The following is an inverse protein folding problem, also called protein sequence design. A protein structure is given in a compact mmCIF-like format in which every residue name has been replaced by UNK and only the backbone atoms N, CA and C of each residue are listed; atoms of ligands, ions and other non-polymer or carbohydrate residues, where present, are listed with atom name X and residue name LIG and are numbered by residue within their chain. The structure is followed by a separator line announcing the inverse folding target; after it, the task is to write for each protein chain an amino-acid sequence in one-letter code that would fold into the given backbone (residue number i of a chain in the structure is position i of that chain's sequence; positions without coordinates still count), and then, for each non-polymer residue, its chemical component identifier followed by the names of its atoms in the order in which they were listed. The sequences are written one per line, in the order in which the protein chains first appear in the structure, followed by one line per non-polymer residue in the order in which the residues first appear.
data_IF_280288825132
#
_entry.id   IF_280288825132
#
_cell.length_a   1.000
_cell.length_b   1.000
_cell.length_c   1.000
_cell.angle_alpha   90.00
_cell.angle_beta   90.00
_cell.angle_gamma   90.00
#
_symmetry.space_group_name_H-M   'P 1'
#
loop_
_entity.id
_entity.type
_entity.pdbx_description
1 polymer ?
#
# COMPACT_ATOMS: atom_id res chain seq x y z
N UNK A 1 12.60 1.67 -12.30
CA UNK A 1 12.95 2.15 -11.37
C UNK A 1 13.42 2.07 -9.89
N UNK A 2 14.51 1.48 -9.51
CA UNK A 2 14.62 0.83 -8.26
C UNK A 2 15.28 2.61 -7.40
N UNK A 3 15.57 3.62 -8.38
CA UNK A 3 15.97 4.10 -7.26
C UNK A 3 14.94 5.31 -6.85
N UNK A 4 13.49 5.14 -7.22
CA UNK A 4 12.23 6.17 -7.02
C UNK A 4 11.80 5.76 -5.59
N UNK A 5 12.22 4.47 -5.45
CA UNK A 5 12.17 4.13 -3.77
C UNK A 5 13.31 4.18 -2.75
N UNK A 6 14.28 4.99 -3.07
CA UNK A 6 15.23 5.13 -1.94
C UNK A 6 15.25 6.44 -1.51
N UNK A 7 14.62 6.98 -1.43
CA UNK A 7 13.90 8.58 -0.93
C UNK A 7 13.03 8.23 -0.01
N UNK A 8 11.69 7.55 -0.10
CA UNK A 8 10.44 8.03 0.74
C UNK A 8 9.44 6.36 0.64
N UNK A 9 10.00 5.40 -0.04
CA UNK A 9 9.65 4.11 -0.14
C UNK A 9 10.69 3.30 1.12
N UNK A 10 11.23 3.86 1.53
CA UNK A 10 12.52 3.18 2.47
C UNK A 10 12.09 3.44 3.75
N UNK A 11 10.51 4.40 4.11
CA UNK A 11 10.25 4.82 5.56
C UNK A 11 9.19 3.45 5.68
N UNK A 12 8.73 3.31 4.63
CA UNK A 12 7.48 2.31 5.11
C UNK A 12 7.91 1.42 6.44
N UNK A 13 6.31 1.34 7.22
CA UNK A 13 6.40 0.67 8.19
C UNK A 13 7.14 1.55 9.79
N UNK A 14 6.48 0.83 11.27
CA UNK A 14 7.20 2.05 12.07
C UNK A 14 8.51 1.16 12.38
N UNK A 15 9.26 2.05 13.19
CA UNK A 15 10.39 1.78 13.42
C UNK A 15 10.25 0.96 14.86
N UNK A 16 10.93 -0.25 14.77
CA UNK A 16 11.11 -1.07 15.79
C UNK A 16 12.43 -0.68 16.77
N UNK A 17 12.79 -0.03 17.98
CA UNK A 17 13.91 -0.23 17.99
C UNK A 17 15.52 -1.14 18.61
N UNK A 18 14.91 -1.98 17.95
CA UNK A 18 15.85 -3.02 18.14
C UNK A 18 15.90 -4.11 17.00
N UNK A 19 17.31 -4.42 17.06
CA UNK A 19 17.74 -5.40 15.81
C UNK A 19 16.88 -6.64 15.79
N UNK A 20 15.95 -7.10 14.37
CA UNK A 20 15.26 -7.83 14.63
C UNK A 20 16.19 -9.23 13.81
N UNK A 21 15.44 -10.49 14.50
CA UNK A 21 16.91 -11.61 14.38
C UNK A 21 16.17 -12.27 13.06
N UNK A 22 17.39 -13.20 12.60
CA UNK A 22 17.21 -13.81 11.86
C UNK A 22 15.61 -14.90 11.47
N UNK A 23 15.29 -15.59 12.63
CA UNK A 23 14.57 -16.28 12.80
C UNK A 23 13.08 -15.87 12.95
N UNK A 24 13.29 -14.42 13.43
CA UNK A 24 11.89 -13.51 13.30
C UNK A 24 11.49 -12.99 11.66
N UNK A 25 12.57 -12.76 11.05
CA UNK A 25 12.42 -12.29 9.52
C UNK A 25 11.88 -13.28 8.76
N UNK A 26 12.29 -14.53 8.95
CA UNK A 26 12.05 -15.47 8.23
C UNK A 26 10.59 -16.31 8.52
N UNK A 27 10.17 -15.68 9.79
CA UNK A 27 8.73 -16.00 10.24
C UNK A 27 7.63 -15.19 9.51
N UNK A 28 7.89 -13.56 10.05
CA UNK A 28 7.04 -12.42 9.00
C UNK A 28 7.21 -12.96 7.58
N UNK A 29 8.32 -12.91 6.95
CA UNK A 29 8.17 -13.50 5.65
C UNK A 29 7.26 -14.52 5.15
N UNK A 30 7.04 -15.70 5.97
CA UNK A 30 6.43 -17.02 5.45
C UNK A 30 4.11 -15.74 5.91
N UNK A 31 4.55 -15.56 6.53
CA UNK A 31 3.55 -15.31 6.82
C UNK A 31 2.80 -13.75 5.46
N UNK A 32 4.13 -13.09 4.94
CA UNK A 32 3.89 -12.05 4.41
C UNK A 32 3.66 -12.92 3.20
N UNK A 33 4.16 -13.82 2.35
CA UNK A 33 3.91 -15.07 1.51
C UNK A 33 2.78 -15.17 1.06
N UNK A 34 1.86 -15.71 2.42
CA UNK A 34 1.10 -16.47 2.54
C UNK A 34 -0.36 -15.45 1.53
N UNK A 35 0.02 -14.13 2.54
CA UNK A 35 -0.93 -12.99 2.37
C UNK A 35 -1.02 -12.56 0.96
N UNK A 36 0.42 -12.28 0.34
CA UNK A 36 0.55 -12.10 -0.84
C UNK A 36 -0.08 -12.73 -1.80
N UNK A 37 0.10 -14.36 -1.52
CA UNK A 37 -0.88 -14.86 -2.74
C UNK A 37 -2.45 -14.86 -2.30
N UNK A 38 -2.92 -14.21 -1.67
CA UNK A 38 -4.62 -13.96 -0.97
C UNK A 38 -4.61 -12.70 -2.07
N UNK A 39 -3.60 -11.60 -2.33
CA UNK A 39 -3.64 -10.65 -2.76
C UNK A 39 -3.61 -10.38 -4.33
N UNK A 40 -2.36 -11.64 -4.69
CA UNK A 40 -2.46 -11.94 -6.10
C UNK A 40 -3.57 -12.01 -6.97
N UNK A 41 -4.92 -12.71 -6.14
CA UNK A 41 -6.18 -13.40 -6.24
C UNK A 41 -6.86 -12.16 -7.12
N UNK A 42 -6.73 -10.89 -6.49
CA UNK A 42 -7.60 -9.79 -6.54
C UNK A 42 -7.51 -8.91 -7.81
N UNK A 43 -8.07 -9.11 -8.42
CA UNK A 43 -8.07 -8.70 -10.40
C UNK A 43 -7.83 -7.24 -10.35
N UNK A 44 -6.84 -6.42 -10.87
CA UNK A 44 -6.26 -5.77 -11.00
C UNK A 44 -5.44 -4.88 -9.89
N UNK A 45 -5.12 -6.03 -9.51
CA UNK A 45 -3.84 -5.53 -8.47
C UNK A 45 -2.59 -6.10 -8.73
N UNK A 46 -1.88 -5.10 -8.61
CA UNK A 46 -0.11 -5.51 -9.00
C UNK A 46 0.83 -5.89 -7.40
N UNK A 47 0.99 -6.56 -6.84
CA UNK A 47 1.46 -7.00 -5.74
C UNK A 47 3.19 -7.53 -5.99
N UNK A 48 3.85 -7.22 -5.22
CA UNK A 48 5.41 -6.93 -4.91
C UNK A 48 5.67 -7.21 -3.55
N UNK A 49 6.30 -7.90 -3.52
CA UNK A 49 7.01 -8.17 -2.13
C UNK A 49 8.49 -6.98 -2.05
N UNK A 50 8.32 -6.13 -0.98
CA UNK A 50 9.12 -5.04 -0.65
C UNK A 50 9.71 -5.27 0.63
N UNK A 51 10.64 -4.62 1.60
CA UNK A 51 11.19 -4.69 2.51
C UNK A 51 10.49 -3.05 3.31
N UNK A 52 10.33 -3.01 4.68
CA UNK A 52 9.73 -2.25 5.49
C UNK A 52 11.48 -1.74 6.54
N UNK A 53 11.25 -0.25 6.81
CA UNK A 53 12.29 0.37 7.72
C UNK A 53 13.14 -0.81 8.66
N UNK A 54 12.48 -1.70 9.12
CA UNK A 54 13.54 -3.04 9.55
C UNK A 54 13.86 -4.06 9.27
N UNK A 55 14.07 -3.65 7.79
CA UNK A 55 14.39 -5.12 6.95
C UNK A 55 13.40 -6.41 6.82
N UNK A 56 12.25 -5.91 7.02
CA UNK A 56 11.40 -7.36 7.49
C UNK A 56 10.77 -7.29 6.04
N UNK A 57 9.96 -9.07 5.24
CA UNK A 57 9.27 -8.53 4.06
C UNK A 57 7.80 -7.57 4.20
N UNK A 58 7.30 -6.99 3.43
CA UNK A 58 6.44 -6.12 3.84
C UNK A 58 6.03 -6.29 1.81
N UNK A 59 4.66 -6.64 1.81
CA UNK A 59 3.60 -5.96 0.19
C UNK A 59 3.11 -4.91 -0.14
N UNK A 60 3.56 -4.40 -1.45
CA UNK A 60 2.96 -3.44 -2.00
C UNK A 60 2.02 -4.16 -2.97
N UNK A 61 0.94 -3.15 -2.72
CA UNK A 61 -0.52 -3.56 -3.57
C UNK A 61 -0.36 -1.84 -4.47
N UNK A 62 -0.23 -2.36 -5.90
CA UNK A 62 -0.47 -1.09 -6.67
C UNK A 62 -1.70 -1.18 -7.53
N UNK A 63 -2.68 -0.17 -7.51
CA UNK A 63 -3.89 0.23 -8.45
C UNK A 63 -4.01 1.30 -9.16
N UNK A 64 -4.26 0.78 -10.49
CA UNK A 64 -4.17 2.14 -11.13
C UNK A 64 -5.25 2.83 -11.27
N UNK A 65 -5.17 4.28 -11.05
CA UNK A 65 -6.82 4.72 -10.64
C UNK A 65 -7.46 4.63 -11.94
N UNK A 66 -7.75 4.94 -12.94
CA UNK A 66 -8.32 4.33 -13.93
C UNK A 66 -9.34 3.00 -13.50
N UNK A 67 -9.16 1.86 -12.59
CA UNK A 67 -9.57 1.04 -12.39
C UNK A 67 -10.34 1.52 -11.10
N UNK A 68 -9.92 2.42 -9.95
CA UNK A 68 -10.25 2.88 -8.33
C UNK A 68 -11.02 4.01 -8.84
N UNK A 69 -11.28 4.70 -9.59
CA UNK A 69 -11.99 5.62 -9.89
C UNK A 69 -12.69 6.21 -11.24
N UNK A 70 -13.86 6.96 -11.33
CA UNK A 70 -13.92 7.63 -12.42
C UNK A 70 -13.24 8.53 -12.79
N UNK A 71 -12.91 9.03 -14.15
CA UNK A 71 -11.85 10.30 -14.37
C UNK A 71 -12.31 11.08 -14.01
N UNK A 72 -11.14 12.32 -13.40
CA UNK A 72 -11.17 13.46 -12.70
C UNK A 72 -12.01 13.16 -11.44
N UNK A 73 -12.45 12.02 -10.33
CA UNK A 73 -12.95 11.93 -9.48
C UNK A 73 -12.37 10.89 -8.46
N UNK A 74 -12.55 11.41 -7.27
CA UNK A 74 -11.97 10.68 -6.15
C UNK A 74 -13.37 9.50 -5.15
N UNK A 75 -14.19 9.25 -6.59
CA UNK A 75 -15.06 8.34 -5.61
C UNK A 75 -14.85 7.09 -6.74
N UNK A 76 -15.06 5.98 -5.79
CA UNK A 76 -14.70 4.56 -6.01
C UNK A 76 -15.51 3.72 -6.81
N UNK A 77 -14.96 3.60 -7.90
CA UNK A 77 -15.94 2.65 -9.36
C UNK A 77 -16.52 1.44 -8.08
N UNK A 78 -17.31 0.75 -8.86
CA UNK A 78 -17.94 -0.56 -8.56
C UNK A 78 -17.19 -1.56 -8.69
N UNK A 79 -16.44 -1.76 -9.82
CA UNK A 79 -15.32 -2.68 -9.85
C UNK A 79 -14.58 -2.86 -8.83
N UNK A 80 -14.09 -1.33 -8.53
CA UNK A 80 -12.94 -1.44 -7.14
C UNK A 80 -13.14 -1.31 -6.03
N UNK A 81 -14.67 -1.09 -5.88
CA UNK A 81 -15.13 -1.88 -4.54
C UNK A 81 -14.98 -2.96 -4.18
N UNK A 82 -15.49 -4.23 -5.32
CA UNK A 82 -15.27 -5.69 -5.53
C UNK A 82 -14.49 -6.07 -4.89
N UNK A 83 -13.13 -5.17 -5.50
CA UNK A 83 -11.73 -5.39 -5.45
C UNK A 83 -11.05 -4.91 -4.16
N UNK A 84 -11.71 -4.03 -3.48
CA UNK A 84 -11.02 -3.61 -1.81
C UNK A 84 -11.66 -4.40 -1.09
N UNK A 85 -13.05 -4.87 -1.37
CA UNK A 85 -13.69 -5.68 -0.43
C UNK A 85 -12.76 -7.14 -0.14
N UNK A 86 -12.32 -7.65 -0.94
CA UNK A 86 -11.48 -8.86 -0.84
C UNK A 86 -10.05 -8.23 -0.51
N UNK A 87 -9.74 -7.33 -0.82
CA UNK A 87 -8.59 -6.70 -0.18
C UNK A 87 -8.89 -6.51 1.53
N UNK A 88 -10.13 -6.19 1.99
CA UNK A 88 -10.22 -6.00 3.35
C UNK A 88 -10.31 -7.16 3.71
N UNK A 89 -10.50 -8.04 3.42
CA UNK A 89 -10.91 -9.45 3.82
C UNK A 89 -9.75 -9.70 4.19
N UNK A 90 -8.47 -9.89 3.43
CA UNK A 90 -7.25 -10.51 3.79
C UNK A 90 -6.42 -9.64 5.20
N UNK A 91 -6.96 -8.19 5.22
CA UNK A 91 -6.46 -6.93 6.16
C UNK A 91 -6.70 -7.89 7.56
N UNK A 92 -8.10 -8.26 7.14
CA UNK A 92 -8.98 -8.46 8.76
C UNK A 92 -8.16 -10.19 9.19
N UNK A 93 -7.77 -10.85 7.91
CA UNK A 93 -7.54 -12.29 8.49
C UNK A 93 -5.64 -11.62 8.75
N UNK A 94 -5.57 -11.01 8.90
CA UNK A 94 -4.08 -10.37 9.39
C UNK A 94 -3.90 -8.93 10.14
N UNK A 95 -4.74 -9.29 11.32
CA UNK A 95 -4.71 -7.95 12.15
C UNK A 95 -3.64 -7.34 12.85
N UNK A 96 -2.47 -8.26 12.58
CA UNK A 96 -1.39 -7.72 13.12
C UNK A 96 -0.31 -6.80 12.31
N UNK A 97 -1.11 -6.18 11.14
CA UNK A 97 -0.47 -5.51 10.39
C UNK A 97 -0.72 -4.31 10.00
N UNK A 98 0.00 -3.06 9.61
CA UNK A 98 -0.09 -1.81 9.15
C UNK A 98 -0.28 -1.55 7.48
N UNK A 99 -1.15 -0.60 7.32
CA UNK A 99 -1.23 -0.24 5.97
C UNK A 99 -1.31 1.21 5.68
N UNK A 100 -0.19 1.44 4.93
CA UNK A 100 0.13 3.06 4.27
C UNK A 100 -0.32 3.37 2.91
N UNK A 101 -1.13 4.00 2.39
CA UNK A 101 -1.84 4.39 1.72
C UNK A 101 -1.34 5.77 0.51
N UNK A 102 -0.38 5.33 -0.44
CA UNK A 102 -0.16 6.45 -1.33
C UNK A 102 -0.89 6.70 -2.12
N UNK A 103 -1.23 7.80 -2.71
CA UNK A 103 -2.25 8.20 -3.84
C UNK A 103 -0.73 9.08 -4.41
N UNK A 104 -0.72 9.15 -6.06
CA UNK A 104 -0.17 9.04 -6.85
C UNK A 104 -0.59 10.00 -8.06
N UNK A 105 -0.24 11.16 -8.58
CA UNK A 105 -1.11 11.50 -9.89
C UNK A 105 0.83 11.61 -11.06
N UNK A 106 0.04 12.35 -12.25
CA UNK A 106 1.09 12.64 -13.20
C UNK A 106 1.25 14.11 -12.83
N UNK A 107 1.65 14.35 -13.86
CA UNK A 107 2.37 16.21 -13.79
C UNK A 107 1.70 17.19 -14.27
N UNK A 108 0.63 16.76 -15.11
CA UNK A 108 -1.00 17.59 -15.41
C UNK A 108 -1.14 18.33 -14.33
N UNK A 109 -1.06 20.06 -15.29
CA UNK A 109 -2.03 20.19 -13.85
C UNK A 109 -0.82 21.36 -13.00
N UNK A 110 -1.32 21.94 -11.84
CA UNK A 110 -0.80 22.55 -10.70
C UNK A 110 -0.74 21.87 -9.75
N UNK A 111 0.43 21.83 -8.71
CA UNK A 111 0.94 21.37 -7.46
C UNK A 111 -0.48 21.19 -6.38
N UNK A 112 -0.96 22.11 -6.59
CA UNK A 112 -1.51 22.55 -5.09
C UNK A 112 -2.68 21.28 -5.46
N UNK A 113 -3.53 21.30 -6.79
CA UNK A 113 -4.26 20.87 -7.14
C UNK A 113 -4.12 18.85 -6.79
N UNK A 114 -3.01 18.38 -7.54
CA UNK A 114 -2.10 17.39 -7.68
C UNK A 114 -2.27 16.82 -6.15
N UNK A 115 -1.47 17.72 -5.02
CA UNK A 115 -1.66 17.26 -3.64
C UNK A 115 -3.21 17.26 -3.36
N UNK A 116 -3.94 18.04 -3.55
CA UNK A 116 -4.84 17.58 -2.78
C UNK A 116 -6.00 16.54 -3.47
N UNK A 117 -5.57 16.33 -4.97
CA UNK A 117 -6.58 15.32 -5.07
C UNK A 117 -6.11 14.02 -5.25
N UNK A 118 -4.59 13.69 -4.60
CA UNK A 118 -3.61 12.44 -4.39
C UNK A 118 -3.91 12.16 -2.81
N UNK A 119 -4.12 13.10 -2.23
CA UNK A 119 -4.56 12.92 -0.85
C UNK A 119 -6.30 12.19 -0.52
N UNK A 120 -7.18 13.24 -1.65
CA UNK A 120 -8.20 12.82 -1.49
C UNK A 120 -8.90 11.23 -1.87
N UNK A 121 -7.51 11.00 -3.26
CA UNK A 121 -7.98 9.66 -3.70
C UNK A 121 -7.11 8.53 -2.46
N UNK A 122 -6.46 8.81 -1.60
CA UNK A 122 -5.79 7.98 -0.80
C UNK A 122 -6.78 7.66 0.44
N UNK A 123 -7.05 8.31 0.55
CA UNK A 123 -8.58 8.61 2.09
C UNK A 123 -9.77 7.78 1.30
N UNK A 124 -10.14 8.53 0.07
CA UNK A 124 -11.65 7.54 -0.40
C UNK A 124 -10.99 5.66 -0.31
N UNK A 125 -9.52 5.06 -0.58
CA UNK A 125 -9.66 4.01 -0.15
C UNK A 125 -9.35 3.51 1.61
N UNK A 126 -8.89 4.39 2.18
CA UNK A 126 -9.06 4.46 4.02
C UNK A 126 -10.46 4.25 3.99
N UNK A 127 -11.24 4.94 3.74
CA UNK A 127 -12.35 5.31 4.45
C UNK A 127 -13.09 3.69 3.64
N UNK A 128 -13.43 3.35 2.71
CA UNK A 128 -14.16 2.31 1.99
C UNK A 128 -13.20 1.28 2.91
N UNK A 129 -11.86 1.28 3.09
CA UNK A 129 -11.92 -0.29 4.32
C UNK A 129 -11.83 -0.07 5.36
N UNK A 130 -12.02 1.09 6.12
CA UNK A 130 -12.85 1.50 7.38
C UNK A 130 -14.14 0.72 7.16
N UNK A 131 -15.23 1.16 6.72
CA UNK A 131 -16.30 0.59 6.09
C UNK A 131 -16.30 -0.44 6.21
N UNK A 132 -15.49 -1.37 5.85
CA UNK A 132 -15.33 -2.55 5.49
C UNK A 132 -14.96 -3.39 7.45
N UNK A 133 -14.82 -2.40 7.81
CA UNK A 133 -14.16 -3.08 9.56
C UNK A 133 -12.74 -2.89 9.40
N UNK A 134 -12.00 -2.29 8.93
CA UNK A 134 -10.75 -2.15 9.34
C UNK A 134 -10.53 -0.97 10.16
N UNK A 135 -9.58 -1.01 11.32
CA UNK A 135 -9.59 -0.50 12.76
C UNK A 135 -8.74 0.50 12.16
N UNK A 136 -9.47 2.21 11.75
CA UNK A 136 -8.38 3.27 11.19
C UNK A 136 -7.02 3.52 11.60
N UNK A 137 -6.91 3.15 13.26
CA UNK A 137 -5.84 3.13 13.60
C UNK A 137 -4.80 2.05 12.74
N UNK A 138 -4.98 1.24 12.32
CA UNK A 138 -4.07 0.37 10.88
C UNK A 138 -3.87 1.17 9.59
N UNK A 139 -4.37 2.57 9.36
CA UNK A 139 -4.33 3.40 8.42
C UNK A 139 -3.32 4.44 8.39
N UNK A 140 -3.16 4.74 7.51
CA UNK A 140 -1.82 5.93 7.44
C UNK A 140 -1.96 6.26 5.79
N UNK A 141 -2.81 7.55 5.49
CA UNK A 141 -2.59 7.98 3.85
C UNK A 141 -1.63 9.40 4.02
N UNK A 142 -1.38 9.35 2.35
CA UNK A 142 -0.21 10.66 2.05
C UNK A 142 -0.66 10.81 0.85
N UNK A 143 -0.81 12.01 0.06
CA UNK A 143 -1.20 12.62 -1.16
C UNK A 143 0.37 12.89 -1.55
N UNK A 144 1.34 12.21 -2.53
CA UNK A 144 2.61 12.51 -3.38
C UNK A 144 2.35 13.15 -4.14
N UNK A 145 1.43 13.43 -4.58
CA UNK A 145 1.15 14.38 -6.04
C UNK A 145 2.13 13.56 -7.13
N UNK A 146 3.01 14.62 -8.23
CA UNK A 146 3.91 13.54 -8.82
C UNK A 146 5.18 13.67 -8.65
N UNK A 147 5.30 13.97 -7.56
CA UNK A 147 6.75 13.54 -7.02
C UNK A 147 7.64 11.95 -6.80
N UNK A 148 7.03 10.56 -7.21
CA UNK A 148 7.26 9.68 -7.58
C UNK A 148 6.75 9.15 -8.94
N UNK A 149 7.29 9.73 -9.96
CA UNK A 149 6.94 8.87 -10.98
C UNK A 149 7.44 7.63 -11.26
N UNK A 150 6.57 6.42 -11.67
CA UNK A 150 7.40 4.94 -11.91
C UNK A 150 7.40 5.17 -13.67
N UNK A 151 7.38 5.92 -14.17
CA UNK A 151 6.73 5.97 -15.91
C UNK A 151 6.78 7.39 -15.91
N UNK A 152 7.55 7.69 -17.78
CA UNK A 152 7.35 8.74 -18.30
C UNK A 152 6.20 9.53 -18.91
N UNK A 153 6.23 11.15 -18.05
CA UNK A 153 5.28 12.12 -17.98
C UNK A 153 4.85 12.38 -19.38
N UNK A 154 6.06 12.26 -20.11
CA UNK A 154 5.78 12.87 -21.24
C UNK A 154 4.88 11.84 -22.44
N UNK A 155 4.79 10.90 -21.88
CA UNK A 155 3.79 9.97 -23.07
C UNK A 155 2.83 9.93 -22.22
N UNK A 156 1.37 9.72 -23.14
CA UNK A 156 0.04 8.79 -22.21
C UNK A 156 0.10 7.57 -21.48
N UNK A 157 0.92 6.56 -22.10
CA UNK A 157 0.98 5.32 -21.20
C UNK A 157 1.88 5.90 -19.65
N UNK A 158 2.76 6.53 -20.45
CA UNK A 158 3.49 7.11 -18.93
C UNK A 158 2.61 7.57 -18.17
N UNK A 159 2.10 8.59 -18.18
CA UNK A 159 0.98 9.08 -17.12
C UNK A 159 -0.31 8.07 -16.73
N UNK A 160 -0.41 7.16 -17.49
CA UNK A 160 -1.43 6.28 -16.81
C UNK A 160 -0.85 5.72 -15.61
N UNK A 161 0.38 4.79 -16.10
CA UNK A 161 1.19 4.19 -15.05
C UNK A 161 1.49 5.19 -13.73
N UNK A 162 1.49 6.60 -13.69
CA UNK A 162 1.64 7.28 -12.76
C UNK A 162 0.75 7.35 -11.59
N UNK A 163 -0.74 7.36 -12.50
CA UNK A 163 -2.10 7.83 -11.88
C UNK A 163 -2.29 6.65 -11.27
N UNK A 164 -1.99 6.03 -10.12
CA UNK A 164 -1.98 5.09 -8.96
C UNK A 164 -2.34 5.57 -7.43
N UNK A 165 -2.35 4.36 -7.07
CA UNK A 165 -2.54 4.36 -5.41
C UNK A 165 -1.73 2.74 -4.80
N UNK A 166 -0.53 3.04 -3.96
CA UNK A 166 -0.04 2.02 -3.92
C UNK A 166 0.01 2.03 -2.20
N UNK A 167 -0.44 0.52 -2.19
CA UNK A 167 -0.41 0.20 -0.66
C UNK A 167 0.48 -0.37 0.01
N UNK A 168 1.11 0.02 1.18
CA UNK A 168 1.91 -1.24 1.83
C UNK A 168 1.53 -1.55 2.88
N UNK A 169 1.56 -2.98 3.20
CA UNK A 169 1.16 -3.89 4.48
C UNK A 169 2.88 -4.12 5.09
N UNK A 170 2.77 -3.83 6.19
CA UNK A 170 3.74 -3.98 7.38
C UNK A 170 3.49 -4.78 8.46
N UNK A 171 4.44 -5.55 9.15
CA UNK A 171 4.06 -6.23 10.20
C UNK A 171 4.26 -4.66 11.30
N UNK A 172 3.60 -4.94 12.31
CA UNK A 172 3.36 -3.98 13.20
C UNK A 172 4.22 -4.44 14.64
N UNK A 173 3.87 -3.55 15.67
CA UNK A 173 5.20 -4.32 16.68
C UNK A 173 4.29 -5.71 17.52
N UNK A 174 2.97 -5.91 17.08
CA UNK A 174 2.49 -7.58 17.81
C UNK A 174 2.60 -8.28 16.95
N UNK A 175 2.92 -7.71 15.36
CA UNK A 175 3.26 -9.31 14.45
C UNK A 175 5.49 -9.81 15.43
N UNK A 176 6.09 -8.31 15.11
CA UNK A 176 7.44 -8.59 15.77
C UNK A 176 7.32 -9.45 17.05
N UNK A 177 6.36 -8.54 17.94
CA UNK A 177 6.65 -9.55 19.08
C UNK A 177 6.22 -11.04 18.91
N UNK A 178 5.62 -11.39 18.68
CA UNK A 178 4.93 -12.62 18.01
C UNK A 178 6.03 -13.89 17.02
N UNK A 179 6.50 -12.95 16.56
CA UNK A 179 7.51 -13.55 15.62
C UNK A 179 8.71 -13.96 16.17
N UNK A 180 9.18 -13.18 17.19
CA UNK A 180 10.28 -13.15 18.42
C UNK A 180 10.04 -14.28 19.40
N UNK A 181 8.58 -14.57 19.99
CA UNK A 181 8.05 -15.15 20.76
C UNK A 181 7.78 -16.78 20.84
N UNK A 182 8.28 -17.05 19.09
CA UNK A 182 8.16 -18.11 18.54
C UNK A 182 6.26 -18.30 18.00
N UNK A 183 5.35 -17.22 18.21
CA UNK A 183 4.33 -17.30 18.25
C UNK A 183 3.70 -17.19 17.05
N UNK A 184 4.14 -17.19 16.53
CA UNK A 184 3.65 -16.35 15.16
C UNK A 184 3.29 -17.74 14.30
N UNK A 185 1.75 -17.91 13.59
CA UNK A 185 1.75 -19.32 12.89
C UNK A 185 1.56 -18.85 11.15
#
# INVERSE_FOLDING_TARGET
GALAGKGKGAAIGAAVGAAVGSGTGALIGRRMDKQKKELEAIEGAKVESVQDVNNLQAIKVTFDNGILFATNKSELSPASREALTKFATSLKNSPDTDVTIYGHTDNTGTRAVNERISKERADAVANFLVGQGISRSRLTTEGLAFDQPVADNSTAEGRAQNRRVEIYITANADMIKKAESGQLN
#
